data_IF_578517483800
#
_entry.id   IF_578517483800
#
_cell.length_a   1.000
_cell.length_b   1.000
_cell.length_c   1.000
_cell.angle_alpha   90.00
_cell.angle_beta   90.00
_cell.angle_gamma   90.00
#
_symmetry.space_group_name_H-M   'P 1'
#
loop_
_entity.id
_entity.type
_entity.pdbx_description
1 polymer ?
#
# COMPACT_ATOMS: atom_id res chain seq x y z
N UNK A 1 -6.87 4.51 -27.71
CA UNK A 1 -6.30 3.64 -27.07
C UNK A 1 -5.14 4.21 -26.22
N UNK A 2 -5.16 5.28 -24.91
CA UNK A 2 -3.97 5.29 -24.42
C UNK A 2 -2.73 4.85 -24.29
N UNK A 3 -1.72 5.75 -24.17
CA UNK A 3 -0.39 4.42 -23.93
C UNK A 3 0.04 4.76 -22.56
N UNK A 4 0.40 3.38 -22.14
CA UNK A 4 0.82 2.94 -21.28
C UNK A 4 2.31 2.24 -20.89
N UNK A 5 2.86 2.31 -19.27
CA UNK A 5 3.99 1.86 -19.25
C UNK A 5 3.68 0.68 -18.01
N UNK A 6 3.92 -0.37 -17.96
CA UNK A 6 3.97 -1.40 -16.72
C UNK A 6 5.09 -1.72 -16.21
N UNK A 7 5.53 -1.16 -14.94
CA UNK A 7 6.87 -1.75 -14.30
C UNK A 7 6.50 -2.36 -13.24
N UNK A 8 6.30 -3.26 -12.85
CA UNK A 8 6.62 -3.68 -11.22
C UNK A 8 7.65 -4.77 -11.22
N UNK A 9 8.91 -4.28 -10.63
CA UNK A 9 10.59 -4.79 -10.55
C UNK A 9 10.59 -5.68 -9.08
N UNK A 10 9.59 -5.61 -8.27
CA UNK A 10 10.08 -5.89 -6.53
C UNK A 10 9.86 -7.78 -7.06
N UNK A 11 10.69 -8.66 -6.25
CA UNK A 11 10.78 -9.95 -6.33
C UNK A 11 9.77 -10.35 -5.08
N UNK A 12 8.51 -10.92 -4.99
CA UNK A 12 7.69 -11.21 -4.01
C UNK A 12 8.22 -12.68 -3.53
N UNK A 13 8.37 -12.70 -2.65
CA UNK A 13 8.75 -13.93 -1.49
C UNK A 13 7.23 -14.24 -0.69
N UNK A 14 6.29 -15.49 -1.28
CA UNK A 14 5.14 -15.31 -0.92
C UNK A 14 4.85 -17.12 0.37
N UNK A 15 4.31 -17.08 1.46
CA UNK A 15 4.15 -18.27 2.23
C UNK A 15 4.49 -17.99 3.44
N UNK A 16 4.10 -19.35 4.40
CA UNK A 16 4.31 -19.13 5.51
C UNK A 16 5.89 -19.16 5.90
N UNK A 17 6.10 -18.71 6.86
CA UNK A 17 7.55 -18.92 7.64
C UNK A 17 8.62 -17.89 6.42
N UNK A 18 8.29 -17.45 5.57
CA UNK A 18 9.34 -16.60 4.20
C UNK A 18 10.26 -15.23 5.14
N UNK A 19 9.63 -15.00 6.17
CA UNK A 19 10.44 -13.74 7.10
C UNK A 19 11.90 -14.10 7.67
N UNK A 20 11.55 -15.57 8.14
CA UNK A 20 12.64 -16.07 8.67
C UNK A 20 14.12 -16.36 7.60
N UNK A 21 14.02 -16.19 6.07
CA UNK A 21 14.87 -16.29 4.84
C UNK A 21 15.12 -15.00 4.91
N UNK A 22 14.57 -13.96 5.69
CA UNK A 22 14.97 -12.72 5.27
C UNK A 22 16.80 -11.91 5.18
N UNK A 23 17.12 -12.79 5.97
CA UNK A 23 19.21 -12.86 6.12
C UNK A 23 19.80 -13.10 5.15
N UNK A 24 18.72 -14.74 3.99
CA UNK A 24 19.59 -15.23 2.98
C UNK A 24 19.35 -14.23 1.71
N UNK A 25 18.05 -13.63 1.76
CA UNK A 25 17.31 -12.78 0.50
C UNK A 25 18.57 -11.21 0.54
N UNK A 26 18.84 -10.78 1.64
CA UNK A 26 19.55 -9.71 2.12
C UNK A 26 20.87 -9.48 1.46
N UNK A 27 21.65 -11.35 1.55
CA UNK A 27 22.65 -11.82 1.45
C UNK A 27 23.04 -11.47 -0.31
N UNK A 28 21.62 -11.43 -0.91
CA UNK A 28 21.94 -11.17 -2.72
C UNK A 28 22.25 -9.71 -3.30
N UNK A 29 21.95 -8.54 -1.95
CA UNK A 29 21.80 -7.62 -2.12
C UNK A 29 23.61 -6.72 -1.42
N UNK A 30 24.41 -7.84 -0.83
CA UNK A 30 25.56 -7.24 -0.39
C UNK A 30 25.56 -6.21 1.12
N UNK A 31 24.66 -6.06 1.82
CA UNK A 31 24.42 -4.87 2.42
C UNK A 31 25.30 -4.37 3.61
N UNK A 32 26.49 -3.51 4.04
CA UNK A 32 26.96 -3.54 5.38
C UNK A 32 26.44 -3.18 6.39
N UNK A 33 25.21 -2.44 6.21
CA UNK A 33 24.61 -2.40 7.45
C UNK A 33 22.79 -1.64 7.01
N UNK A 34 22.20 -2.54 7.96
CA UNK A 34 20.48 -2.32 7.20
C UNK A 34 19.62 -1.87 8.30
N UNK A 35 19.02 -0.74 7.93
CA UNK A 35 18.17 -0.14 8.82
C UNK A 35 17.07 -1.08 9.06
N UNK A 36 16.70 -1.32 10.04
CA UNK A 36 15.40 -2.03 10.54
C UNK A 36 14.39 -1.16 10.94
N UNK A 37 13.76 -0.65 10.26
CA UNK A 37 12.74 0.64 10.23
C UNK A 37 11.10 -0.36 10.57
N UNK A 38 10.60 -0.11 11.73
CA UNK A 38 9.15 -1.03 12.04
C UNK A 38 7.98 0.44 12.96
N UNK A 39 6.96 -0.05 12.65
CA UNK A 39 5.82 0.22 13.62
C UNK A 39 6.18 0.13 15.13
N UNK A 40 5.09 0.66 15.91
CA UNK A 40 4.98 0.32 17.34
C UNK A 40 5.41 -0.91 18.29
N UNK A 41 4.08 -1.24 18.41
CA UNK A 41 4.17 -2.83 19.85
C UNK A 41 4.10 -4.31 19.15
N UNK A 42 3.42 -3.97 18.13
CA UNK A 42 2.72 -4.99 17.31
C UNK A 42 3.84 -6.36 16.28
N UNK A 43 4.97 -5.51 16.12
CA UNK A 43 6.23 -6.71 15.46
C UNK A 43 7.37 -7.06 16.74
N UNK A 44 7.41 -6.69 17.66
CA UNK A 44 7.85 -6.78 19.16
C UNK A 44 7.45 -7.72 20.16
N UNK A 45 5.49 -7.40 19.95
CA UNK A 45 4.68 -8.47 20.94
C UNK A 45 4.77 -9.91 20.31
N UNK A 46 4.76 -9.98 18.94
CA UNK A 46 4.71 -10.88 18.15
C UNK A 46 5.78 -11.79 18.00
N UNK A 47 7.10 -11.18 19.05
CA UNK A 47 8.17 -11.62 18.36
C UNK A 47 8.81 -11.71 16.87
N UNK A 48 7.90 -11.00 15.66
CA UNK A 48 8.55 -10.86 14.41
C UNK A 48 9.62 -9.95 14.38
N UNK A 49 10.14 -9.33 15.16
CA UNK A 49 11.73 -8.30 14.78
C UNK A 49 12.37 -9.32 16.02
N UNK A 50 12.02 -10.13 16.68
CA UNK A 50 13.04 -10.60 17.34
C UNK A 50 13.48 -12.04 16.01
N UNK A 51 12.65 -12.62 15.84
CA UNK A 51 13.02 -13.68 14.32
C UNK A 51 13.83 -12.71 13.55
N UNK A 52 13.71 -11.50 12.65
CA UNK A 52 13.74 -10.82 11.89
C UNK A 52 15.85 -10.93 12.59
N UNK A 53 15.88 -10.17 13.43
CA UNK A 53 17.10 -9.88 14.04
C UNK A 53 17.87 -11.01 13.51
N UNK A 54 17.34 -12.09 14.71
CA UNK A 54 18.26 -13.61 14.30
C UNK A 54 18.38 -13.81 12.90
N UNK A 55 17.69 -14.06 12.06
CA UNK A 55 17.77 -14.10 10.52
C UNK A 55 18.75 -13.12 10.02
N UNK A 56 19.34 -12.28 10.47
CA UNK A 56 20.08 -11.23 9.97
C UNK A 56 21.42 -11.66 11.04
N UNK A 57 21.47 -11.91 12.03
CA UNK A 57 22.59 -12.42 12.90
C UNK A 57 23.32 -13.72 12.51
N UNK A 58 22.31 -14.98 11.72
CA UNK A 58 22.76 -16.14 11.22
C UNK A 58 23.58 -15.60 9.96
N UNK A 59 23.30 -14.60 9.14
CA UNK A 59 24.09 -14.35 8.52
C UNK A 59 25.19 -12.62 8.54
N UNK A 60 25.55 -12.81 9.63
CA UNK A 60 26.55 -11.85 9.94
C UNK A 60 26.15 -10.58 9.46
N UNK A 61 24.84 -9.66 8.91
CA UNK A 61 24.35 -8.78 8.46
C UNK A 61 24.45 -7.66 9.55
N UNK A 62 25.19 -6.57 9.90
CA UNK A 62 25.05 -5.51 10.87
C UNK A 62 24.20 -4.94 10.67
N UNK A 63 23.17 -4.40 11.40
CA UNK A 63 21.70 -3.72 11.56
C UNK A 63 22.04 -2.66 12.79
N UNK A 64 21.08 -1.48 12.18
CA UNK A 64 20.52 -0.79 13.48
C UNK A 64 19.11 -0.50 13.41
N UNK A 65 18.22 0.02 14.45
CA UNK A 65 16.77 0.12 14.09
C UNK A 65 16.23 1.40 14.72
N UNK A 66 15.29 1.37 13.77
CA UNK A 66 14.31 2.57 14.22
C UNK A 66 12.77 2.29 14.01
N UNK A 67 12.37 2.56 14.99
CA UNK A 67 11.32 1.60 15.58
C UNK A 67 9.91 3.20 16.00
N UNK A 68 9.02 2.90 15.98
CA UNK A 68 7.88 3.84 16.64
C UNK A 68 7.08 4.32 15.34
N UNK A 69 6.96 4.07 14.24
CA UNK A 69 6.01 4.39 12.99
C UNK A 69 4.89 4.43 13.71
N UNK A 70 3.77 5.42 13.26
CA UNK A 70 2.52 5.38 13.73
C UNK A 70 1.66 5.49 11.87
N UNK A 71 0.52 5.21 12.35
CA UNK A 71 -0.57 5.38 11.37
C UNK A 71 -0.49 6.57 10.68
N UNK A 72 -0.80 6.86 9.17
CA UNK A 72 -0.53 8.44 8.95
C UNK A 72 1.21 8.73 9.36
N UNK A 73 1.91 8.10 8.64
CA UNK A 73 3.57 8.13 9.06
C UNK A 73 4.14 9.97 8.84
N UNK A 74 5.13 10.18 9.96
CA UNK A 74 5.21 11.40 10.24
C UNK A 74 5.91 12.08 9.39
N UNK A 75 6.49 13.00 9.27
CA UNK A 75 7.86 14.04 8.56
C UNK A 75 8.91 13.63 9.24
N UNK A 76 8.86 14.07 10.90
CA UNK A 76 9.70 13.88 12.10
C UNK A 76 10.33 12.78 12.01
N UNK A 77 9.36 11.64 11.95
CA UNK A 77 9.81 10.12 12.25
C UNK A 77 11.18 9.76 10.78
N UNK A 78 10.65 9.90 9.92
CA UNK A 78 11.16 10.14 8.88
C UNK A 78 12.74 10.79 8.29
N UNK A 79 12.64 12.14 9.28
CA UNK A 79 13.85 12.76 9.26
C UNK A 79 14.73 11.91 10.83
N UNK A 80 14.69 11.32 11.62
CA UNK A 80 14.50 10.91 12.36
C UNK A 80 15.62 9.60 11.80
N UNK A 81 14.85 8.94 10.90
CA UNK A 81 15.42 7.64 10.44
C UNK A 81 16.74 8.06 9.28
N UNK A 82 16.60 9.17 8.56
CA UNK A 82 17.33 9.54 8.12
C UNK A 82 18.84 9.81 8.80
N UNK A 83 18.85 10.49 9.72
CA UNK A 83 19.59 11.16 10.63
C UNK A 83 20.51 9.71 11.14
N UNK A 84 19.83 9.14 11.18
CA UNK A 84 20.21 7.37 11.81
C UNK A 84 21.14 6.75 10.55
N UNK A 85 20.72 6.74 9.34
CA UNK A 85 21.08 6.09 7.97
C UNK A 85 22.26 6.58 8.07
N UNK A 86 22.32 7.83 8.02
CA UNK A 86 23.57 8.93 8.12
C UNK A 86 24.56 8.61 8.42
N UNK A 87 24.49 8.89 10.27
CA UNK A 87 25.36 8.57 11.41
C UNK A 87 25.86 7.42 11.63
N UNK A 88 24.72 6.05 11.27
CA UNK A 88 25.48 4.51 11.49
C UNK A 88 25.97 4.03 10.23
N UNK A 89 25.76 4.89 8.93
CA UNK A 89 26.57 4.27 7.06
C UNK A 89 25.68 3.52 6.96
N UNK A 90 24.22 3.37 6.85
CA UNK A 90 23.13 2.77 6.58
C UNK A 90 23.18 2.20 4.95
N UNK A 91 23.55 1.52 4.55
CA UNK A 91 23.11 1.68 2.38
C UNK A 91 22.18 0.35 2.35
N UNK A 92 21.16 -0.06 3.01
CA UNK A 92 20.07 -1.04 3.00
C UNK A 92 18.94 -0.39 3.89
N UNK A 93 17.32 -0.36 3.50
CA UNK A 93 16.87 -0.54 4.40
C UNK A 93 15.73 -1.85 4.50
N UNK A 94 15.47 -2.14 5.45
CA UNK A 94 14.50 -3.20 5.83
C UNK A 94 13.27 -2.85 6.50
N UNK A 95 12.37 -2.78 5.71
CA UNK A 95 10.60 -1.92 6.37
C UNK A 95 10.22 -3.44 6.89
N UNK A 96 10.00 -3.12 8.03
CA UNK A 96 9.11 -4.41 9.33
C UNK A 96 7.52 -3.76 9.26
N UNK A 97 6.40 -3.88 8.93
CA UNK A 97 5.37 -3.47 8.98
C UNK A 97 4.24 -3.55 8.29
N UNK A 98 3.15 -2.75 8.10
CA UNK A 98 2.03 -2.20 7.06
C UNK A 98 2.59 -0.75 6.17
N UNK A 99 1.75 -0.47 5.82
CA UNK A 99 1.77 0.43 4.88
C UNK A 99 2.57 1.62 4.94
N UNK A 100 2.14 2.18 6.45
CA UNK A 100 2.78 3.63 7.00
C UNK A 100 4.57 3.42 7.41
N UNK A 101 4.81 2.20 7.91
CA UNK A 101 5.77 1.90 7.92
C UNK A 101 7.13 1.77 6.54
N UNK A 102 6.04 1.03 5.29
CA UNK A 102 7.04 0.54 4.10
C UNK A 102 7.18 2.73 3.75
N UNK A 103 5.73 3.35 2.98
CA UNK A 103 5.55 4.83 2.89
C UNK A 103 7.11 5.50 3.47
N UNK A 104 7.28 5.51 4.97
CA UNK A 104 8.48 5.88 5.71
C UNK A 104 9.37 5.70 5.49
N UNK A 105 10.02 4.29 5.09
CA UNK A 105 11.30 3.95 4.64
C UNK A 105 11.75 4.21 2.91
N UNK A 106 9.87 4.61 2.30
CA UNK A 106 10.57 4.97 1.20
C UNK A 106 11.14 6.64 1.53
N UNK A 107 10.14 7.11 2.31
CA UNK A 107 10.87 8.65 2.39
C UNK A 107 12.19 8.81 3.07
N UNK A 108 12.70 7.83 3.89
CA UNK A 108 14.04 7.46 4.30
C UNK A 108 15.18 7.40 3.19
N UNK A 109 14.63 6.53 2.36
CA UNK A 109 15.57 6.44 1.69
C UNK A 109 16.24 7.14 0.16
N UNK A 110 14.74 8.21 0.12
CA UNK A 110 14.81 9.50 -0.94
C UNK A 110 15.56 10.53 -0.13
N UNK A 111 15.59 11.01 0.99
CA UNK A 111 16.26 11.81 2.17
C UNK A 111 17.60 11.45 2.31
N UNK A 112 18.11 9.96 2.65
CA UNK A 112 19.18 9.47 2.51
C UNK A 112 20.44 9.85 1.16
N UNK A 113 19.94 9.42 -0.09
CA UNK A 113 20.35 9.74 -1.17
C UNK A 113 20.59 10.85 -1.90
N UNK A 114 19.57 12.13 -1.71
CA UNK A 114 19.50 12.94 -2.23
C UNK A 114 19.55 14.14 -1.15
N UNK A 115 19.88 15.54 -1.84
CA UNK A 115 20.47 16.49 -1.14
C UNK A 115 19.03 17.20 -0.65
N UNK A 116 18.86 18.06 0.75
CA UNK A 116 18.10 18.91 1.25
C UNK A 116 17.25 18.01 2.08
N UNK A 117 16.04 19.27 2.56
CA UNK A 117 15.19 18.49 2.92
C UNK A 117 14.06 17.60 2.06
N UNK A 118 13.56 16.18 2.64
CA UNK A 118 13.28 15.37 2.35
C UNK A 118 11.58 15.83 1.68
N UNK A 119 11.16 16.65 2.49
CA UNK A 119 9.88 17.26 2.05
C UNK A 119 9.81 18.08 1.28
N UNK A 120 10.88 18.31 0.47
CA UNK A 120 10.67 18.73 -1.05
C UNK A 120 10.25 18.45 -2.43
N UNK A 121 10.50 16.80 -1.92
CA UNK A 121 10.36 16.10 -2.85
C UNK A 121 8.67 15.91 -2.77
N UNK A 122 8.15 15.50 -1.82
CA UNK A 122 6.69 15.59 -1.37
C UNK A 122 5.69 16.83 -1.77
N UNK A 123 6.53 17.57 -1.68
CA UNK A 123 6.06 19.07 -2.08
C UNK A 123 6.05 19.54 -3.61
N UNK A 124 6.13 18.70 -4.25
CA UNK A 124 7.07 18.92 -5.67
C UNK A 124 7.91 19.80 -6.10
N UNK A 125 8.17 20.21 -5.13
CA UNK A 125 9.90 21.51 -5.12
C UNK A 125 11.12 20.96 -5.91
N UNK A 126 10.67 19.79 -5.89
CA UNK A 126 12.52 19.04 -6.11
C UNK A 126 11.98 17.51 -6.92
N UNK A 127 12.99 16.96 -7.76
CA UNK A 127 12.51 15.76 -7.91
C UNK A 127 13.63 14.61 -7.70
N UNK A 128 13.13 13.30 -7.13
CA UNK A 128 13.49 12.37 -6.60
C UNK A 128 15.20 11.80 -7.65
N UNK A 129 16.21 11.74 -7.19
CA UNK A 129 17.16 11.55 -8.60
C UNK A 129 17.81 9.88 -8.09
N UNK A 130 17.67 9.26 -6.69
CA UNK A 130 17.73 7.95 -6.74
C UNK A 130 17.34 7.41 -5.26
N UNK A 131 17.62 6.30 -4.54
CA UNK A 131 17.00 5.82 -3.41
C UNK A 131 18.31 5.24 -2.91
N UNK A 132 18.61 5.13 -1.99
CA UNK A 132 18.93 3.48 -1.02
C UNK A 132 18.04 2.74 -1.18
N UNK A 133 18.68 1.40 -1.42
CA UNK A 133 17.92 -0.08 -1.77
C UNK A 133 16.94 -0.74 -0.26
N UNK A 134 16.01 -0.76 -0.59
CA UNK A 134 14.53 -1.47 0.38
C UNK A 134 14.38 -2.92 -0.04
N UNK A 135 13.94 -3.82 1.17
CA UNK A 135 13.57 -4.38 1.15
C UNK A 135 11.93 -4.52 2.17
N UNK A 136 10.89 -5.26 2.10
CA UNK A 136 10.01 -5.24 3.19
C UNK A 136 9.53 -6.04 3.88
N UNK A 137 9.14 -6.45 5.10
CA UNK A 137 8.49 -7.94 5.51
C UNK A 137 6.86 -6.95 5.86
N UNK A 138 5.37 -7.52 4.86
CA UNK A 138 4.29 -7.18 5.25
C UNK A 138 3.92 -7.38 6.75
N UNK A 139 3.16 -6.49 7.14
CA UNK A 139 2.17 -7.02 8.55
C UNK A 139 0.87 -6.98 8.19
N UNK A 140 0.39 -6.18 7.37
CA UNK A 140 -0.78 -5.97 7.14
C UNK A 140 -0.96 -5.24 5.63
N UNK A 141 -2.11 -5.83 5.17
CA UNK A 141 -2.57 -5.98 4.09
C UNK A 141 -3.10 -4.61 3.39
N UNK A 142 -3.03 -3.34 2.88
CA UNK A 142 -4.12 -2.55 2.26
C UNK A 142 -3.33 -1.77 1.53
N UNK A 143 -2.72 -0.66 1.29
CA UNK A 143 -2.05 0.09 0.67
C UNK A 143 -1.25 -0.52 -0.21
N UNK A 144 -0.71 -1.75 -0.66
CA UNK A 144 -0.29 -2.46 -2.06
C UNK A 144 1.58 -1.55 -2.16
N UNK A 145 2.28 -0.88 -1.43
CA UNK A 145 3.16 -0.13 -0.94
C UNK A 145 4.16 -0.85 -1.27
N UNK A 146 3.88 -2.42 -0.54
CA UNK A 146 5.28 -3.27 -0.95
C UNK A 146 5.54 -3.34 -3.07
N UNK A 147 4.47 -3.32 -3.18
CA UNK A 147 4.86 -3.61 -5.18
C UNK A 147 4.60 -2.08 -5.73
N UNK A 148 4.26 -1.20 -5.38
CA UNK A 148 4.30 0.22 -5.45
C UNK A 148 5.18 1.24 -5.30
N UNK A 149 5.55 2.11 -6.06
CA UNK A 149 6.19 2.85 -6.49
C UNK A 149 5.87 4.06 -5.17
N UNK A 150 4.76 4.25 -5.01
CA UNK A 150 3.82 5.07 -4.01
C UNK A 150 4.68 5.27 -2.98
N UNK A 151 4.46 6.68 -2.06
CA UNK A 151 4.49 6.52 -0.49
C UNK A 151 3.47 8.05 -0.17
N UNK A 152 3.29 8.20 0.98
CA UNK A 152 2.86 8.88 1.08
C UNK A 152 3.19 9.09 2.96
N UNK A 153 2.96 10.30 3.10
CA UNK A 153 3.82 11.07 4.55
C UNK A 153 3.11 12.20 4.98
N UNK A 154 2.98 12.04 6.29
CA UNK A 154 2.36 13.69 6.99
C UNK A 154 3.73 14.53 7.49
N UNK A 155 3.26 15.79 7.14
CA UNK A 155 4.06 16.88 7.51
C UNK A 155 3.30 17.46 8.89
N UNK A 156 3.48 17.57 9.86
CA UNK A 156 2.79 17.96 11.45
C UNK A 156 2.70 19.76 10.93
N UNK A 157 3.73 20.01 10.16
CA UNK A 157 3.55 21.60 10.23
C UNK A 157 2.65 22.06 9.04
N UNK A 158 1.26 22.40 9.12
CA UNK A 158 0.09 22.29 8.68
C UNK A 158 -0.50 21.52 8.30
N UNK A 159 -0.26 20.09 8.95
CA UNK A 159 -1.13 19.00 8.70
C UNK A 159 -1.44 18.17 7.15
N UNK A 160 -0.08 18.25 6.51
CA UNK A 160 -0.05 18.23 5.39
C UNK A 160 -0.07 17.03 4.93
N UNK A 161 -1.17 15.90 4.41
CA UNK A 161 -0.42 14.23 3.83
C UNK A 161 -0.43 14.75 2.14
N UNK A 162 0.51 14.17 2.11
CA UNK A 162 1.35 14.24 0.58
C UNK A 162 1.94 12.81 0.07
N UNK A 163 1.32 12.23 -1.11
CA UNK A 163 1.95 11.53 -2.19
C UNK A 163 3.15 11.65 -3.04
N UNK A 164 3.94 10.78 -3.30
CA UNK A 164 4.85 10.69 -4.34
C UNK A 164 5.15 9.63 -4.56
N UNK A 165 5.74 9.98 -6.14
CA UNK A 165 5.54 8.21 -7.11
C UNK A 165 6.74 9.14 -7.67
N UNK A 166 8.06 7.60 -7.69
CA UNK A 166 9.28 7.57 -7.96
C UNK A 166 9.39 5.89 -8.49
N UNK A 167 10.25 5.76 -9.50
CA UNK A 167 10.46 4.52 -9.71
C UNK A 167 11.63 3.84 -9.19
N UNK A 168 12.47 4.48 -8.61
CA UNK A 168 13.17 4.45 -7.13
C UNK A 168 12.86 4.18 -6.17
N UNK A 169 11.60 4.18 -5.64
CA UNK A 169 10.52 4.10 -4.63
C UNK A 169 10.04 2.06 -4.48
N UNK A 170 10.06 1.83 -5.59
CA UNK A 170 10.09 0.03 -5.76
C UNK A 170 10.93 -1.08 -4.66
N UNK A 171 10.67 -1.44 -4.00
CA UNK A 171 11.53 -2.56 -2.92
C UNK A 171 12.01 -3.35 -3.66
N UNK A 172 13.17 -3.57 -3.78
CA UNK A 172 14.06 -4.65 -4.25
C UNK A 172 13.59 -6.09 -3.89
N UNK A 173 12.66 -6.63 -2.44
CA UNK A 173 11.69 -7.91 -2.80
C UNK A 173 10.96 -7.23 -1.49
N UNK A 174 9.74 -8.02 -1.85
CA UNK A 174 8.22 -8.18 -0.20
C UNK A 174 8.34 -9.43 -0.15
N UNK A 175 7.86 -9.44 1.40
CA UNK A 175 7.93 -10.69 2.26
C UNK A 175 6.82 -10.99 2.84
N UNK A 176 5.85 -11.83 2.22
CA UNK A 176 4.74 -11.81 2.41
C UNK A 176 3.64 -13.21 2.87
N UNK A 177 4.31 -13.30 3.88
CA UNK A 177 3.39 -13.81 5.53
C UNK A 177 1.93 -13.95 5.77
N UNK A 178 0.96 -14.58 5.01
CA UNK A 178 -0.11 -14.35 5.57
C UNK A 178 -1.00 -14.56 7.07
N UNK A 179 0.50 -15.30 7.77
CA UNK A 179 0.10 -15.34 9.24
C UNK A 179 0.09 -14.17 10.17
N UNK A 180 1.27 -13.36 9.61
CA UNK A 180 1.53 -11.72 10.18
C UNK A 180 0.55 -11.44 9.99
N UNK A 181 -0.69 -11.17 9.69
CA UNK A 181 -1.53 -9.90 9.56
C UNK A 181 -2.57 -10.75 10.30
N UNK A 182 -2.52 -12.45 11.23
CA UNK A 182 -3.88 -12.83 11.84
C UNK A 182 -3.89 -11.75 13.12
N UNK A 183 -3.08 -11.27 13.38
CA UNK A 183 -2.77 -10.31 14.89
C UNK A 183 -3.85 -8.78 14.32
N UNK A 184 -4.17 -8.56 13.25
CA UNK A 184 -4.67 -7.14 12.66
C UNK A 184 -6.29 -6.88 13.47
N UNK A 185 -6.85 -6.34 14.40
CA UNK A 185 -7.71 -5.66 14.16
C UNK A 185 -8.80 -6.43 12.96
N UNK A 186 -10.52 -6.49 13.60
CA UNK A 186 -10.94 -6.81 12.40
C UNK A 186 -11.44 -5.16 11.84
N UNK A 187 -11.45 -4.33 12.54
CA UNK A 187 -11.62 -2.66 11.70
C UNK A 187 -10.49 -2.49 10.94
N UNK A 188 -9.16 -2.92 11.72
CA UNK A 188 -8.20 -2.53 10.57
C UNK A 188 -8.08 -3.40 9.18
N UNK A 189 -8.34 -4.51 9.24
CA UNK A 189 -8.51 -5.78 8.59
C UNK A 189 -9.47 -5.05 6.74
N UNK A 190 -10.58 -4.53 7.72
CA UNK A 190 -11.73 -3.88 6.95
C UNK A 190 -11.67 -2.58 6.24
N UNK A 191 -11.00 -1.59 6.91
CA UNK A 191 -10.16 -0.56 6.28
C UNK A 191 -8.87 -1.12 5.11
N UNK A 192 -8.11 -2.06 5.37
CA UNK A 192 -7.27 -3.06 4.45
C UNK A 192 -8.09 -3.21 3.25
N UNK A 193 -9.28 -3.82 3.69
CA UNK A 193 -9.75 -4.28 2.54
C UNK A 193 -10.75 -3.24 1.77
N UNK A 194 -11.04 -2.36 2.39
CA UNK A 194 -11.78 -0.81 1.26
C UNK A 194 -10.52 -0.09 0.64
N UNK A 195 -9.74 0.05 1.06
CA UNK A 195 -8.21 0.52 0.66
C UNK A 195 -7.87 -0.17 -0.77
N UNK A 196 -7.85 -1.80 -0.93
CA UNK A 196 -7.93 -2.59 -1.52
C UNK A 196 -8.59 -2.25 -2.63
N UNK A 197 -10.08 -2.24 -2.82
CA UNK A 197 -10.97 -2.34 -3.56
C UNK A 197 -10.73 -0.75 -3.93
N UNK A 198 -10.58 0.39 -3.23
CA UNK A 198 -10.33 1.74 -3.69
C UNK A 198 -9.09 2.21 -5.05
N UNK A 199 -8.00 1.37 -4.34
CA UNK A 199 -7.07 1.15 -5.33
C UNK A 199 -7.59 0.82 -6.63
N UNK A 200 -8.22 -0.36 -6.71
CA UNK A 200 -8.57 -1.00 -8.08
C UNK A 200 -9.50 0.07 -8.97
N UNK A 201 -10.93 0.45 -8.00
CA UNK A 201 -11.54 1.36 -8.03
C UNK A 201 -10.95 2.38 -9.25
N UNK A 202 -10.15 3.37 -8.24
CA UNK A 202 -9.32 4.65 -8.59
C UNK A 202 -9.08 4.69 -10.19
N UNK A 203 -8.52 3.08 -10.82
CA UNK A 203 -8.04 2.96 -11.70
C UNK A 203 -9.28 2.35 -12.84
N UNK A 204 -10.06 1.62 -12.39
CA UNK A 204 -11.64 1.74 -13.07
C UNK A 204 -11.92 2.78 -13.58
N UNK A 205 -12.32 3.38 -12.82
CA UNK A 205 -13.30 4.48 -13.14
C UNK A 205 -12.16 5.60 -14.04
N UNK A 206 -12.23 5.57 -14.87
CA UNK A 206 -11.40 6.48 -16.17
C UNK A 206 -11.72 6.78 -16.88
N UNK A 207 -11.95 8.05 -17.43
CA UNK A 207 -12.37 8.51 -18.72
C UNK A 207 -12.17 8.00 -19.77
N UNK A 208 -10.69 7.04 -20.03
CA UNK A 208 -10.34 6.93 -20.83
C UNK A 208 -11.05 5.55 -21.48
N UNK A 209 -10.76 4.74 -22.87
CA UNK A 209 -10.35 3.80 -22.80
C UNK A 209 -9.43 2.79 -22.33
N UNK A 210 -10.21 1.00 -21.65
CA UNK A 210 -9.78 0.59 -21.37
C UNK A 210 -9.10 -0.54 -21.76
N UNK A 211 -8.57 -1.95 -21.47
CA UNK A 211 -8.76 -3.39 -22.25
C UNK A 211 -9.23 -3.68 -21.54
N UNK A 212 -10.47 -4.54 -21.90
CA UNK A 212 -11.37 -5.66 -21.20
C UNK A 212 -10.59 -6.40 -20.33
N UNK A 213 -9.59 -7.24 -20.69
CA UNK A 213 -8.84 -7.70 -19.42
C UNK A 213 -8.54 -7.25 -18.62
N UNK A 214 -7.51 -6.30 -18.56
CA UNK A 214 -8.12 -5.15 -17.31
C UNK A 214 -8.99 -4.54 -16.87
N UNK A 215 -9.81 -4.62 -17.24
CA UNK A 215 -11.27 -4.30 -16.51
C UNK A 215 -12.02 -6.16 -15.82
N UNK A 216 -11.71 -6.83 -16.42
CA UNK A 216 -11.82 -8.08 -15.65
C UNK A 216 -10.77 -8.57 -14.77
N UNK A 217 -9.80 -8.28 -15.07
CA UNK A 217 -8.71 -8.76 -13.64
C UNK A 217 -9.04 -7.68 -12.25
N UNK A 218 -9.32 -6.33 -12.84
CA UNK A 218 -10.09 -5.40 -11.53
C UNK A 218 -10.95 -6.07 -11.40
N UNK A 219 -12.24 -6.39 -11.88
CA UNK A 219 -13.54 -6.59 -11.81
C UNK A 219 -13.64 -8.10 -10.73
N UNK A 220 -12.54 -8.88 -10.82
CA UNK A 220 -12.13 -10.31 -10.62
C UNK A 220 -11.62 -9.49 -9.06
N UNK A 221 -10.82 -9.05 -8.87
CA UNK A 221 -9.81 -8.66 -7.55
C UNK A 221 -10.86 -7.80 -6.72
N UNK A 222 -12.08 -7.17 -7.08
CA UNK A 222 -12.85 -6.71 -6.13
C UNK A 222 -14.01 -7.42 -5.57
N UNK A 223 -14.25 -8.65 -6.64
CA UNK A 223 -15.39 -9.59 -5.97
C UNK A 223 -14.86 -10.68 -4.87
N UNK A 224 -13.02 -11.21 -5.39
CA UNK A 224 -12.11 -11.84 -4.31
C UNK A 224 -12.04 -10.70 -3.31
N UNK A 225 -12.07 -9.46 -3.09
CA UNK A 225 -12.12 -8.44 -1.63
C UNK A 225 -13.20 -8.87 -1.07
N UNK A 226 -14.40 -8.77 -1.72
CA UNK A 226 -15.92 -8.49 -0.64
C UNK A 226 -15.97 -9.79 -0.30
N UNK A 227 -16.15 -10.65 -1.17
CA UNK A 227 -16.35 -12.42 -0.66
C UNK A 227 -14.84 -12.98 0.73
N UNK A 228 -13.83 -12.51 0.63
CA UNK A 228 -12.81 -12.91 1.42
C UNK A 228 -12.96 -11.72 2.61
N UNK A 229 -13.09 -10.84 2.73
CA UNK A 229 -13.48 -9.37 3.30
C UNK A 229 -14.78 -10.31 4.75
N UNK A 230 -15.64 -11.03 4.37
CA UNK A 230 -17.00 -11.50 4.91
C UNK A 230 -16.53 -12.37 5.26
N UNK A 231 -15.61 -13.06 5.09
CA UNK A 231 -14.79 -14.94 5.72
C UNK A 231 -14.55 -14.24 7.04
N UNK A 232 -13.58 -12.82 6.85
CA UNK A 232 -12.17 -12.61 7.68
C UNK A 232 -13.28 -11.95 8.85
N UNK A 233 -14.53 -11.24 8.70
CA UNK A 233 -15.72 -10.64 9.70
C UNK A 233 -15.78 -11.89 11.15
N UNK A 234 -16.22 -13.32 10.07
CA UNK A 234 -16.54 -14.41 10.83
C UNK A 234 -15.38 -15.00 11.67
N UNK A 235 -14.27 -14.95 10.83
CA UNK A 235 -13.12 -15.64 10.83
C UNK A 235 -11.85 -15.12 11.00
N UNK A 236 -11.24 -13.93 11.47
CA UNK A 236 -10.62 -13.65 11.05
C UNK A 236 -9.27 -13.90 10.79
N UNK A 237 -8.76 -15.15 11.63
CA UNK A 237 -7.58 -15.94 11.52
C UNK A 237 -7.76 -17.03 10.18
N UNK A 238 -8.29 -17.47 9.43
CA UNK A 238 -8.85 -17.58 8.20
C UNK A 238 -7.70 -17.78 7.26
N UNK A 239 -7.11 -19.01 6.96
CA UNK A 239 -5.29 -18.74 5.85
C UNK A 239 -5.48 -18.71 4.65
N UNK A 240 -6.50 -18.91 4.30
CA UNK A 240 -6.68 -18.39 2.74
C UNK A 240 -7.79 -17.23 2.55
N UNK A 241 -8.61 -16.78 3.15
CA UNK A 241 -9.40 -16.00 3.17
C UNK A 241 -7.91 -14.59 3.55
N UNK A 242 -6.82 -14.87 4.32
CA UNK A 242 -5.79 -13.88 4.58
C UNK A 242 -4.84 -13.98 3.52
N UNK A 243 -4.50 -14.80 3.02
CA UNK A 243 -3.49 -15.12 1.45
C UNK A 243 -4.15 -14.49 0.47
N UNK A 244 -5.62 -14.43 0.40
CA UNK A 244 -6.13 -13.64 -0.61
C UNK A 244 -6.82 -11.81 -0.64
N UNK A 245 -6.80 -12.16 0.76
CA UNK A 245 -6.57 -10.29 1.06
C UNK A 245 -5.44 -9.62 0.54
N UNK A 246 -4.15 -10.61 1.31
CA UNK A 246 -2.58 -10.30 1.00
C UNK A 246 -2.02 -10.25 -0.54
N UNK A 247 -2.32 -11.43 -1.36
CA UNK A 247 -1.94 -11.04 -2.81
C UNK A 247 -3.18 -10.11 -3.63
N UNK A 248 -4.63 -9.89 -3.50
CA UNK A 248 -4.97 -9.09 -3.66
C UNK A 248 -4.44 -7.10 -3.25
N UNK A 249 -4.33 -6.67 -2.26
CA UNK A 249 -3.52 -5.51 -1.62
C UNK A 249 -1.96 -5.42 -2.70
N UNK A 250 -1.44 -6.02 -2.40
CA UNK A 250 -0.13 -6.25 -3.64
C UNK A 250 -0.55 -5.97 -5.37
N UNK A 251 -1.76 -6.32 -5.60
CA UNK A 251 -2.05 -6.64 -6.83
C UNK A 251 -2.91 -5.54 -7.19
N UNK A 252 -3.86 -4.69 -6.40
CA UNK A 252 -4.38 -3.31 -6.47
C UNK A 252 -3.47 -2.12 -6.88
N UNK A 253 -2.40 -2.26 -6.58
CA UNK A 253 -1.91 -1.29 -6.42
C UNK A 253 -0.18 -1.41 -7.40
N UNK A 254 0.22 -2.55 -8.13
CA UNK A 254 1.01 -2.41 -8.94
C UNK A 254 1.04 -2.13 -10.78
N UNK A 255 0.36 -1.82 -10.90
CA UNK A 255 -0.51 -1.24 -12.27
C UNK A 255 -1.50 -2.39 -13.48
N UNK A 256 -1.12 -3.88 -12.22
CA UNK A 256 -2.09 -4.53 -12.83
C UNK A 256 -3.61 -4.56 -13.62
N UNK A 257 -4.39 -3.99 -12.35
CA UNK A 257 -5.82 -3.40 -12.77
C UNK A 257 -5.81 -2.25 -13.50
N UNK A 258 -4.94 -1.87 -14.03
CA UNK A 258 -4.97 -0.38 -15.03
C UNK A 258 -3.78 0.57 -14.51
N UNK A 259 -3.88 1.27 -15.25
CA UNK A 259 -2.68 2.21 -15.01
C UNK A 259 -3.12 3.60 -14.33
N UNK A 260 -1.83 3.66 -13.61
CA UNK A 260 -1.90 4.74 -12.05
C UNK A 260 -2.48 6.16 -12.85
N UNK A 261 -1.98 6.29 -13.99
CA UNK A 261 -1.45 7.82 -14.47
C UNK A 261 -2.86 8.10 -14.87
N UNK A 262 -3.87 6.83 -15.31
CA UNK A 262 -5.12 7.66 -16.13
C UNK A 262 -5.86 7.35 -15.22
N UNK A 263 -6.26 6.96 -13.68
CA UNK A 263 -6.93 7.06 -12.28
C UNK A 263 -7.72 8.12 -12.07
N UNK A 264 -8.43 8.17 -11.53
CA UNK A 264 -9.15 9.56 -10.92
C UNK A 264 -8.56 10.14 -10.08
N UNK A 265 -8.33 9.29 -8.80
CA UNK A 265 -7.56 9.36 -7.80
C UNK A 265 -8.11 10.29 -6.83
N UNK A 266 -9.90 11.17 -7.18
CA UNK A 266 -10.09 11.97 -6.21
C UNK A 266 -10.54 11.41 -4.61
N UNK A 267 -10.98 10.09 -4.83
CA UNK A 267 -11.49 9.72 -3.68
C UNK A 267 -10.72 9.63 -2.26
N UNK A 268 -9.12 9.02 -3.15
CA UNK A 268 -7.81 9.57 -1.99
C UNK A 268 -7.02 11.11 -2.23
N UNK A 269 -7.36 12.13 -3.12
CA UNK A 269 -6.92 13.17 -2.80
C UNK A 269 -7.91 14.01 -1.73
N UNK A 270 -9.36 13.91 -1.78
CA UNK A 270 -9.71 13.90 -0.45
C UNK A 270 -9.69 13.15 0.86
N UNK A 271 -9.57 12.15 0.44
CA UNK A 271 -9.46 11.22 2.06
C UNK A 271 -7.84 11.72 3.04
N UNK A 272 -7.15 12.20 1.75
CA UNK A 272 -5.81 12.69 2.40
C UNK A 272 -5.82 13.84 3.02
N UNK A 273 -6.52 15.03 2.94
CA UNK A 273 -7.23 16.18 3.52
C UNK A 273 -8.20 15.56 4.65
N UNK A 274 -8.79 14.83 4.87
CA UNK A 274 -9.51 14.17 6.27
C UNK A 274 -8.73 13.03 7.11
N UNK A 275 -7.67 12.65 6.59
CA UNK A 275 -6.73 11.77 7.38
C UNK A 275 -5.65 12.73 7.86
N UNK A 276 -5.43 13.95 7.31
CA UNK A 276 -4.17 15.30 7.45
C UNK A 276 -5.06 16.18 8.17
N UNK A 277 -6.46 16.13 8.78
CA UNK A 277 -6.77 16.88 9.66
C UNK A 277 -7.66 16.39 10.81
N UNK A 278 -8.18 15.15 10.62
CA UNK A 278 -8.57 14.10 11.56
C UNK A 278 -8.16 13.09 11.98
N UNK A 279 -6.93 12.38 11.87
CA UNK A 279 -5.83 11.30 11.74
C UNK A 279 -6.71 10.21 11.70
N UNK A 280 -7.69 9.70 10.71
CA UNK A 280 -8.50 8.88 11.03
C UNK A 280 -7.98 7.77 10.13
N UNK A 281 -8.21 6.61 10.42
CA UNK A 281 -7.98 5.89 9.40
C UNK A 281 -8.21 5.35 8.06
N UNK A 282 -7.04 5.45 6.85
CA UNK A 282 -6.78 5.64 5.37
C UNK A 282 -8.42 5.10 4.90
N UNK A 283 -8.54 4.18 5.13
CA UNK A 283 -9.65 3.13 4.44
C UNK A 283 -11.36 3.58 5.08
N UNK A 284 -11.05 4.33 6.30
CA UNK A 284 -12.15 4.10 6.98
C UNK A 284 -12.77 5.63 6.10
N UNK A 285 -11.95 6.99 5.77
CA UNK A 285 -12.46 7.91 5.58
C UNK A 285 -12.17 7.31 3.78
N UNK A 286 -11.48 6.61 2.81
CA UNK A 286 -12.11 6.31 1.82
C UNK A 286 -13.95 5.64 1.34
N UNK A 287 -13.62 4.30 2.35
CA UNK A 287 -15.10 4.65 2.49
C UNK A 287 -16.43 5.61 3.03
N UNK A 288 -16.09 6.50 3.67
CA UNK A 288 -16.56 7.82 3.73
C UNK A 288 -17.22 8.78 2.47
N UNK A 289 -16.30 8.56 1.83
CA UNK A 289 -15.62 9.65 0.59
C UNK A 289 -16.81 8.72 -0.49
N UNK A 290 -16.80 7.53 -0.68
CA UNK A 290 -16.61 7.09 -1.58
C UNK A 290 -18.44 6.86 -2.58
N UNK A 291 -19.43 6.93 -1.84
CA UNK A 291 -21.00 7.01 -2.00
C UNK A 291 -21.22 8.71 -2.44
N UNK A 292 -20.73 9.59 -1.66
CA UNK A 292 -20.73 10.97 -2.14
C UNK A 292 -20.23 11.03 -3.48
N UNK A 293 -19.14 10.52 -3.79
CA UNK A 293 -17.93 11.00 -5.09
C UNK A 293 -18.59 10.40 -5.60
N UNK A 294 -19.32 9.05 -5.62
CA UNK A 294 -19.75 8.19 -6.94
C UNK A 294 -21.40 8.92 -7.46
N UNK A 295 -22.04 9.22 -6.19
CA UNK A 295 -23.26 9.92 -6.67
C UNK A 295 -22.89 11.12 -7.68
N UNK A 296 -22.12 11.64 -7.41
CA UNK A 296 -21.62 12.95 -8.60
C UNK A 296 -21.37 12.95 -9.52
N UNK A 297 -20.71 11.91 -9.77
CA UNK A 297 -20.01 11.58 -10.95
C UNK A 297 -20.67 10.48 -11.55
N UNK A 298 -21.23 9.66 -11.15
CA UNK A 298 -21.69 8.39 -11.73
C UNK A 298 -22.83 8.67 -13.29
N UNK A 299 -23.13 9.90 -13.74
CA UNK A 299 -23.78 10.01 -14.94
C UNK A 299 -23.06 10.91 -15.93
N UNK A 300 -21.29 10.88 -15.92
CA UNK A 300 -20.32 11.29 -16.61
C UNK A 300 -20.53 10.03 -17.06
N UNK A 301 -20.61 8.47 -16.71
CA UNK A 301 -20.19 7.53 -17.38
C UNK A 301 -21.31 6.11 -16.60
N UNK A 302 -22.25 6.26 -16.87
CA UNK A 302 -23.50 5.37 -16.26
C UNK A 302 -23.02 3.51 -16.43
N UNK A 303 -22.32 3.79 -18.10
CA UNK A 303 -22.29 2.62 -18.41
C UNK A 303 -20.98 1.48 -17.62
N UNK A 304 -20.45 2.21 -17.16
CA UNK A 304 -19.17 2.49 -16.65
C UNK A 304 -19.25 1.51 -15.21
N UNK A 305 -20.53 2.58 -14.35
CA UNK A 305 -20.90 1.89 -13.37
C UNK A 305 -21.82 0.36 -13.37
N UNK A 306 -22.46 0.77 -14.61
CA UNK A 306 -23.54 -0.52 -14.81
C UNK A 306 -22.92 -2.03 -14.92
N UNK A 307 -21.67 -1.55 -15.85
CA UNK A 307 -20.69 -2.51 -16.19
C UNK A 307 -19.99 -3.46 -14.60
N UNK A 308 -19.53 -2.21 -13.74
CA UNK A 308 -18.86 -2.92 -12.74
C UNK A 308 -20.53 -3.89 -12.11
N UNK A 309 -21.43 -3.29 -12.07
CA UNK A 309 -22.78 -4.10 -11.43
C UNK A 309 -22.92 -4.94 -11.55
N UNK A 310 -23.14 -5.45 -13.01
CA UNK A 310 -23.11 -6.69 -13.36
C UNK A 310 -22.17 -7.44 -13.35
N UNK A 311 -21.22 -7.10 -12.96
CA UNK A 311 -20.00 -8.45 -13.58
C UNK A 311 -19.35 -8.24 -11.97
N UNK A 312 -19.53 -7.38 -11.08
CA UNK A 312 -19.31 -7.60 -9.50
C UNK A 312 -20.19 -8.02 -8.63
N UNK A 313 -21.62 -7.57 -9.06
CA UNK A 313 -22.33 -8.10 -8.13
C UNK A 313 -23.73 -8.83 -8.70
N UNK A 314 -23.37 -9.19 -10.19
CA UNK A 314 -24.34 -9.79 -10.72
C UNK A 314 -25.84 -8.87 -10.81
N UNK A 315 -25.94 -7.62 -10.79
CA UNK A 315 -27.35 -7.30 -11.33
C UNK A 315 -27.39 -7.82 -12.40
N UNK A 316 -29.19 -7.61 -12.75
CA UNK A 316 -29.74 -8.00 -14.03
C UNK A 316 -30.60 -7.09 -14.49
N UNK A 317 -30.27 -5.51 -13.47
CA UNK A 317 -30.97 -4.30 -14.37
C UNK A 317 -30.55 -3.82 -15.84
N UNK A 318 -31.77 -3.96 -16.80
CA UNK A 318 -31.71 -3.58 -18.52
C UNK A 318 -31.41 -2.24 -18.52
N UNK A 319 -31.74 -1.69 -17.38
CA UNK A 319 -32.06 0.24 -17.63
C UNK A 319 -30.40 0.36 -16.79
N UNK A 320 -29.75 1.12 -18.01
CA UNK A 320 -28.07 1.37 -17.56
C UNK A 320 -28.03 2.04 -15.84
N UNK A 321 -29.35 3.25 -15.87
CA UNK A 321 -29.07 4.53 -15.44
C UNK A 321 -29.47 3.20 -13.88
N UNK A 322 -30.35 2.56 -14.00
CA UNK A 322 -30.68 2.13 -12.86
C UNK A 322 -29.96 0.83 -12.06
N UNK A 323 -29.38 0.63 -13.17
CA UNK A 323 -28.15 -0.22 -12.42
C UNK A 323 -26.65 0.34 -12.61
N UNK A 324 -26.75 1.43 -12.74
CA UNK A 324 -25.06 2.28 -12.40
C UNK A 324 -25.63 2.87 -10.73
N UNK A 325 -27.06 3.23 -10.46
CA UNK A 325 -27.43 3.99 -8.70
C UNK A 325 -27.17 2.26 -7.69
N UNK A 326 -27.75 1.25 -8.43
CA UNK A 326 -27.84 -0.12 -7.54
C UNK A 326 -26.64 -0.78 -7.85
N UNK A 327 -25.43 -0.24 -8.50
CA UNK A 327 -24.29 -0.45 -8.12
C UNK A 327 -23.55 0.56 -7.05
N UNK A 328 -24.14 1.79 -6.64
CA UNK A 328 -23.38 2.46 -5.85
C UNK A 328 -24.10 1.84 -4.52
N UNK A 329 -25.14 1.72 -4.75
CA UNK A 329 -25.82 1.55 -2.74
C UNK A 329 -25.19 0.18 -3.07
N UNK A 330 -25.11 -1.36 -3.72
CA UNK A 330 -24.16 -2.20 -3.28
C UNK A 330 -22.78 -2.26 -2.98
N UNK A 331 -22.12 -1.09 -3.17
CA UNK A 331 -20.61 -0.96 -2.86
C UNK A 331 -20.81 -0.16 -1.47
#
# INVERSE_FOLDING_TARGET
>A
MEKFKFYAPTKVYFGKDEEQRVGKILQEYHPKKVLIHYGGKSAIQSGLLDRVKKALDEENIAYCLCGGVVANPLLSKVNEGIQICKEEGVDFILAVGGGSVLDSSKGIAYGVYNEGAVWDYYAKKKKVKGALPMGCILTLSATGSEMSNSSVITNEDGNLKRGLSSDYGYFKFSILNPELTYTVSRYQTMCGCTDIIMHTLERYFTPYQTLDLVDQMAESLVRTVIKNAKILLEDPSNEQARSEIMWAGSVSHNDMTGDRSLGDWACHQLEHELSGMFNVAHGAGLAAIWDSWANHVYMENPTRFAKLGHRVFGLDDSDTLSCALNTIEKM
#
